data_IF_686656263769
#
_entry.id   IF_686656263769
#
_cell.length_a   1.000
_cell.length_b   1.000
_cell.length_c   1.000
_cell.angle_alpha   90.00
_cell.angle_beta   90.00
_cell.angle_gamma   90.00
#
_symmetry.space_group_name_H-M   'P 1'
#
loop_
_entity.id
_entity.type
_entity.pdbx_description
1 polymer ?
#
# COMPACT_ATOMS: atom_id res chain seq x y z
N UNK A 1 47.40 46.02 -8.34
CA UNK A 1 47.37 44.67 -9.00
C UNK A 1 45.45 44.73 -8.54
N UNK A 2 44.28 45.01 -9.77
CA UNK A 2 43.09 44.90 -9.11
C UNK A 2 42.64 43.51 -10.05
N UNK A 3 42.43 42.55 -8.81
CA UNK A 3 41.75 41.17 -9.00
C UNK A 3 40.21 41.26 -9.89
N UNK A 4 40.08 41.52 -10.72
CA UNK A 4 38.75 40.94 -11.54
C UNK A 4 38.63 39.41 -11.01
N UNK A 5 37.23 39.36 -10.49
CA UNK A 5 36.26 38.50 -10.11
C UNK A 5 35.13 38.17 -10.87
N UNK A 6 35.73 37.25 -11.87
CA UNK A 6 34.50 36.97 -12.79
C UNK A 6 33.55 35.74 -12.59
N UNK A 7 32.46 36.47 -12.10
CA UNK A 7 31.46 35.60 -11.68
C UNK A 7 30.64 34.95 -12.61
N UNK A 8 31.10 33.44 -13.07
CA UNK A 8 30.49 32.58 -13.97
C UNK A 8 28.93 32.42 -13.60
N UNK A 9 27.80 33.12 -14.20
CA UNK A 9 26.28 32.81 -13.73
C UNK A 9 25.85 31.46 -14.60
N UNK A 10 27.02 30.63 -14.25
CA UNK A 10 26.11 28.91 -15.16
C UNK A 10 24.80 29.32 -15.11
N UNK A 11 24.22 29.17 -16.60
CA UNK A 11 23.14 29.00 -16.76
C UNK A 11 22.82 27.22 -16.76
N UNK A 12 22.28 27.07 -15.75
CA UNK A 12 22.31 25.60 -15.60
C UNK A 12 21.03 25.33 -16.39
N UNK A 13 21.07 25.13 -17.38
CA UNK A 13 19.54 24.09 -18.68
C UNK A 13 19.42 23.58 -17.80
N UNK A 14 17.98 23.94 -17.32
CA UNK A 14 16.66 23.13 -17.21
C UNK A 14 16.79 21.86 -18.16
N UNK A 15 17.17 20.36 -18.37
CA UNK A 15 16.61 19.77 -18.96
C UNK A 15 15.19 19.50 -19.26
N UNK A 16 14.57 20.20 -19.95
CA UNK A 16 13.01 20.26 -20.10
C UNK A 16 13.05 19.00 -20.44
N UNK A 17 12.82 17.85 -19.83
CA UNK A 17 12.16 16.54 -20.16
C UNK A 17 10.76 16.99 -21.22
N UNK A 18 10.73 15.96 -21.64
CA UNK A 18 9.65 16.27 -23.09
C UNK A 18 8.47 15.41 -21.59
N UNK A 19 7.39 16.58 -21.98
CA UNK A 19 6.06 16.37 -20.95
C UNK A 19 5.24 15.23 -21.27
N UNK A 20 4.93 14.60 -20.56
CA UNK A 20 3.93 13.34 -20.28
C UNK A 20 2.88 13.32 -20.92
N UNK A 21 3.00 13.25 -21.92
CA UNK A 21 1.64 12.97 -22.48
C UNK A 21 0.82 11.76 -23.38
N UNK A 22 -0.14 11.52 -23.18
CA UNK A 22 -1.38 10.27 -23.02
C UNK A 22 -1.16 10.41 -24.84
N UNK A 23 -1.78 9.15 -25.23
CA UNK A 23 -2.06 8.95 -26.53
C UNK A 23 -2.69 9.78 -26.69
N UNK A 24 -3.39 10.42 -27.93
CA UNK A 24 -4.27 10.56 -28.97
C UNK A 24 -5.38 9.73 -29.17
N UNK A 25 -6.34 9.26 -28.79
CA UNK A 25 -7.82 8.82 -29.15
C UNK A 25 -8.43 8.29 -27.69
N UNK A 26 -7.95 8.45 -26.78
CA UNK A 26 -8.84 8.25 -25.48
C UNK A 26 -9.88 8.76 -25.31
N UNK A 27 -11.03 8.75 -24.70
CA UNK A 27 -12.78 9.29 -24.65
C UNK A 27 -11.80 10.54 -23.92
N UNK A 28 -12.93 11.49 -23.77
CA UNK A 28 -12.70 12.26 -22.52
C UNK A 28 -13.47 11.72 -21.63
N UNK A 29 -12.74 11.32 -21.00
CA UNK A 29 -13.41 10.63 -19.71
C UNK A 29 -14.51 11.16 -18.39
N UNK A 30 -15.43 10.64 -18.21
CA UNK A 30 -16.48 10.72 -16.82
C UNK A 30 -15.55 9.75 -15.99
N UNK A 31 -15.48 10.72 -14.43
CA UNK A 31 -15.48 10.12 -13.18
C UNK A 31 -16.12 8.42 -13.38
N UNK A 32 -15.10 7.26 -12.94
CA UNK A 32 -15.83 6.27 -12.99
C UNK A 32 -16.92 6.22 -11.99
N UNK A 33 -18.01 5.47 -12.22
CA UNK A 33 -19.21 4.68 -11.48
C UNK A 33 -19.09 3.75 -10.77
N UNK A 34 -18.34 3.84 -9.50
CA UNK A 34 -17.95 2.84 -8.35
C UNK A 34 -19.30 2.20 -8.09
N UNK A 35 -19.49 0.83 -7.44
CA UNK A 35 -20.19 0.31 -6.79
C UNK A 35 -20.62 1.24 -5.33
N UNK A 36 -21.84 1.03 -4.75
CA UNK A 36 -22.55 1.76 -3.91
C UNK A 36 -21.74 0.86 -2.43
N UNK A 37 -21.66 -0.59 -3.05
CA UNK A 37 -20.80 -1.18 -1.50
C UNK A 37 -19.83 -2.21 -1.76
N UNK A 38 -18.89 -2.31 -0.99
CA UNK A 38 -18.20 -4.05 -1.50
C UNK A 38 -18.46 -4.94 -0.51
N UNK A 39 -17.52 -5.84 -0.52
CA UNK A 39 -17.86 -7.14 0.29
C UNK A 39 -17.27 -6.63 1.98
N UNK A 40 -18.37 -6.26 2.84
CA UNK A 40 -17.55 -5.47 4.01
C UNK A 40 -17.36 -6.48 5.53
N UNK A 41 -17.04 -7.83 4.68
CA UNK A 41 -17.64 -8.87 5.75
C UNK A 41 -18.35 -9.15 6.57
N UNK A 42 -18.15 -9.91 7.84
CA UNK A 42 -19.53 -10.05 8.88
C UNK A 42 -19.06 -10.34 9.65
N UNK A 43 -20.19 -9.79 10.55
CA UNK A 43 -20.26 -10.21 12.24
C UNK A 43 -19.61 -11.48 12.29
N UNK A 44 -19.68 -12.32 12.13
CA UNK A 44 -19.18 -13.36 12.10
C UNK A 44 -18.36 -14.33 11.37
N UNK A 45 -17.12 -14.12 11.29
CA UNK A 45 -16.42 -14.65 9.78
C UNK A 45 -16.37 -16.30 9.67
N UNK A 46 -16.29 -16.62 10.80
CA UNK A 46 -16.40 -18.09 11.05
C UNK A 46 -17.12 -19.28 10.81
N UNK A 47 -18.44 -18.28 10.75
CA UNK A 47 -19.78 -18.68 10.35
C UNK A 47 -19.54 -19.93 9.34
N UNK A 48 -19.56 -21.20 9.29
CA UNK A 48 -19.34 -21.89 8.54
C UNK A 48 -20.66 -22.13 7.21
N UNK A 49 -22.19 -21.96 8.39
CA UNK A 49 -23.19 -21.91 7.01
C UNK A 49 -23.80 -20.79 6.41
N UNK A 50 -22.71 -19.78 6.89
CA UNK A 50 -22.72 -18.61 5.29
C UNK A 50 -22.14 -18.79 4.31
N UNK A 51 -22.40 -18.61 3.36
CA UNK A 51 -21.77 -18.79 1.59
C UNK A 51 -21.30 -17.36 1.70
N UNK A 52 -19.86 -17.38 1.21
CA UNK A 52 -19.30 -16.09 0.85
C UNK A 52 -18.47 -16.01 -0.31
N UNK A 53 -18.47 -14.63 -1.22
CA UNK A 53 -17.92 -14.50 -1.92
C UNK A 53 -16.33 -13.87 -1.13
N UNK A 54 -14.93 -15.11 -1.61
CA UNK A 54 -13.89 -14.59 -1.68
C UNK A 54 -13.64 -13.42 -1.88
N UNK A 55 -13.90 -12.78 -3.38
CA UNK A 55 -13.34 -11.74 -3.94
C UNK A 55 -14.97 -11.24 -4.75
N UNK A 56 -14.89 -9.74 -4.62
CA UNK A 56 -15.66 -8.95 -5.04
C UNK A 56 -14.70 -8.41 -6.71
N UNK A 57 -15.46 -8.87 -7.13
CA UNK A 57 -14.80 -8.21 -9.07
C UNK A 57 -15.65 -7.44 -9.71
N UNK A 58 -15.18 -5.90 -9.87
CA UNK A 58 -16.40 -4.93 -10.70
C UNK A 58 -15.78 -4.21 -11.81
N UNK A 59 -15.87 -4.76 -13.24
CA UNK A 59 -15.52 -4.00 -14.15
C UNK A 59 -15.95 -2.96 -14.49
N UNK A 60 -14.70 -1.75 -14.44
CA UNK A 60 -14.62 -0.43 -14.73
C UNK A 60 -15.10 -0.40 -16.42
N UNK A 61 -14.24 -0.84 -16.94
CA UNK A 61 -14.83 -0.94 -18.49
C UNK A 61 -14.40 -2.48 -19.20
N UNK A 62 -14.01 -2.83 -20.36
CA UNK A 62 -13.78 -4.43 -20.99
C UNK A 62 -12.76 -4.74 -20.78
N UNK A 63 -11.72 -3.88 -20.52
CA UNK A 63 -10.09 -3.61 -20.43
C UNK A 63 -9.84 -3.29 -18.86
N UNK A 64 -10.38 -2.97 -17.75
CA UNK A 64 -10.31 -2.70 -16.58
C UNK A 64 -11.12 -3.19 -15.69
N UNK A 65 -10.50 -4.00 -14.62
CA UNK A 65 -11.04 -4.32 -13.41
C UNK A 65 -10.71 -3.77 -11.74
N UNK A 66 -11.91 -3.70 -11.12
CA UNK A 66 -10.88 -3.75 -9.61
C UNK A 66 -11.69 -5.15 -9.08
N UNK A 67 -10.58 -5.66 -8.39
CA UNK A 67 -10.49 -6.69 -7.22
C UNK A 67 -10.48 -6.63 -5.75
N UNK A 68 -11.65 -6.68 -4.71
CA UNK A 68 -11.66 -6.63 -3.62
C UNK A 68 -11.50 -8.05 -2.82
N UNK A 69 -10.51 -7.84 -2.14
CA UNK A 69 -10.54 -9.22 -0.98
C UNK A 69 -11.83 -8.89 0.05
N UNK A 70 -12.52 -10.02 0.40
CA UNK A 70 -13.27 -10.07 1.57
C UNK A 70 -12.83 -9.87 3.01
N UNK A 71 -13.42 -9.10 3.55
CA UNK A 71 -12.57 -8.57 4.81
C UNK A 71 -12.42 -10.12 6.13
N UNK A 72 -13.39 -11.02 5.70
CA UNK A 72 -14.00 -12.27 6.83
C UNK A 72 -12.30 -13.34 5.79
N UNK A 73 -11.47 -12.66 4.67
CA UNK A 73 -10.19 -13.51 4.59
C UNK A 73 -9.04 -12.91 5.18
N UNK A 74 -9.06 -11.33 4.91
CA UNK A 74 -7.74 -10.44 5.65
C UNK A 74 -8.58 -8.78 5.89
N UNK A 75 -8.19 -8.97 7.42
CA UNK A 75 -9.28 -7.36 7.15
C UNK A 75 -8.82 -6.00 7.09
N UNK A 76 -7.89 -5.78 6.35
CA UNK A 76 -7.63 -5.07 5.58
C UNK A 76 -8.02 -4.84 3.97
N UNK A 77 -8.44 -6.50 3.59
CA UNK A 77 -8.93 -6.82 2.11
C UNK A 77 -8.38 -5.49 1.31
N UNK A 78 -7.45 -5.51 0.72
CA UNK A 78 -6.58 -5.01 -0.12
C UNK A 78 -7.47 -4.98 -1.50
N UNK A 79 -8.07 -3.71 -2.41
CA UNK A 79 -8.28 -3.73 -3.49
C UNK A 79 -6.74 -4.01 -4.64
N UNK A 80 -7.42 -4.81 -5.66
CA UNK A 80 -6.24 -4.60 -6.68
C UNK A 80 -6.87 -4.53 -7.90
N UNK A 81 -6.06 -3.86 -8.76
CA UNK A 81 -6.45 -3.31 -10.55
C UNK A 81 -5.88 -4.41 -11.41
N UNK A 82 -6.83 -4.83 -12.16
CA UNK A 82 -6.52 -5.61 -13.65
C UNK A 82 -6.28 -4.72 -14.57
N UNK A 83 -5.78 -4.65 -15.40
CA UNK A 83 -5.42 -3.79 -16.48
C UNK A 83 -4.99 -4.47 -17.99
N UNK A 84 -5.67 -4.90 -18.92
CA UNK A 84 -5.49 -5.37 -20.14
C UNK A 84 -5.50 -3.96 -21.29
N UNK A 85 -3.96 -4.40 -22.07
CA UNK A 85 -3.99 -4.31 -22.99
C UNK A 85 -3.75 -5.33 -24.25
N UNK A 86 -3.48 -5.12 -25.56
CA UNK A 86 -3.33 -5.88 -26.55
C UNK A 86 -2.48 -7.71 -26.26
N UNK A 87 -1.55 -7.12 -25.71
CA UNK A 87 -0.87 -8.54 -25.16
C UNK A 87 0.19 -8.54 -23.97
N UNK A 88 -0.41 -7.43 -22.78
CA UNK A 88 -0.05 -7.64 -22.02
C UNK A 88 -1.16 -7.16 -21.17
N UNK A 89 -1.52 -7.75 -19.69
CA UNK A 89 -2.48 -7.56 -18.72
C UNK A 89 -1.28 -7.14 -17.55
N UNK A 90 -1.84 -5.87 -17.11
CA UNK A 90 -1.30 -5.63 -15.78
C UNK A 90 -1.74 -5.65 -14.52
N UNK A 91 -1.60 -6.71 -13.77
CA UNK A 91 -2.16 -6.50 -12.37
C UNK A 91 -1.19 -5.93 -11.39
N UNK A 92 -1.86 -5.10 -10.86
CA UNK A 92 -1.16 -3.81 -9.48
C UNK A 92 -1.73 -4.46 -8.57
N UNK A 93 -0.58 -4.90 -7.79
CA UNK A 93 -0.96 -5.61 -6.59
C UNK A 93 -1.65 -7.01 -6.33
N UNK A 94 -0.91 -7.99 -5.60
CA UNK A 94 -1.61 -9.33 -5.37
C UNK A 94 -2.70 -9.42 -4.56
N UNK A 95 -2.44 -9.02 -3.39
CA UNK A 95 -3.41 -9.00 -2.44
C UNK A 95 -2.64 -9.57 -1.01
N UNK A 96 -3.70 -9.63 0.03
CA UNK A 96 -3.05 -10.37 1.49
C UNK A 96 -2.69 -11.64 1.76
N UNK A 97 -3.33 -12.27 0.41
CA UNK A 97 -3.54 -13.98 1.13
C UNK A 97 -2.70 -14.88 0.04
N UNK A 98 -1.69 -15.54 1.09
CA UNK A 98 -0.77 -16.29 0.85
C UNK A 98 -1.70 -17.77 0.11
N UNK A 99 -2.91 -18.13 0.74
CA UNK A 99 -3.67 -19.18 0.36
C UNK A 99 -4.22 -19.53 -0.36
N UNK A 100 -4.42 -20.28 -1.62
CA UNK A 100 -5.05 -20.66 -2.59
C UNK A 100 -5.97 -21.21 -2.75
N UNK A 101 -6.54 -22.19 -1.03
CA UNK A 101 -7.51 -22.26 -0.79
C UNK A 101 -8.74 -21.05 -0.07
N UNK A 102 -8.39 -20.67 0.71
CA UNK A 102 -8.92 -19.73 1.26
C UNK A 102 -9.47 -18.19 0.10
N UNK A 103 -8.49 -18.20 -1.14
CA UNK A 103 -8.36 -17.04 -1.83
C UNK A 103 -7.12 -17.47 -2.89
N UNK A 104 -8.06 -17.97 -4.15
CA UNK A 104 -7.08 -18.46 -5.58
C UNK A 104 -7.19 -17.08 -6.10
N UNK A 105 -6.15 -16.35 -6.06
CA UNK A 105 -6.09 -15.00 -6.70
C UNK A 105 -6.13 -15.11 -8.04
N UNK A 106 -4.91 -16.03 -8.19
CA UNK A 106 -4.22 -16.52 -9.42
C UNK A 106 -5.60 -17.12 -10.58
N UNK A 107 -6.44 -17.83 -10.11
CA UNK A 107 -7.05 -18.68 -10.42
C UNK A 107 -8.43 -17.60 -10.83
N UNK A 108 -8.62 -16.62 -10.17
CA UNK A 108 -9.55 -15.59 -10.39
C UNK A 108 -9.15 -14.20 -11.53
N UNK A 109 -7.78 -13.89 -11.33
CA UNK A 109 -6.99 -13.43 -12.58
C UNK A 109 -7.04 -14.06 -14.41
N UNK A 110 -6.85 -15.74 -13.97
CA UNK A 110 -6.50 -16.30 -14.80
C UNK A 110 -8.22 -16.51 -15.36
N UNK A 111 -9.14 -16.17 -15.24
CA UNK A 111 -10.72 -16.39 -15.25
C UNK A 111 -10.65 -15.24 -15.96
N UNK A 112 -10.41 -14.11 -15.28
CA UNK A 112 -10.55 -13.00 -16.27
C UNK A 112 -9.94 -12.84 -17.13
N UNK A 113 -9.00 -12.94 -17.91
CA UNK A 113 -8.09 -12.58 -18.89
C UNK A 113 -8.59 -13.90 -19.54
N UNK A 114 -8.99 -15.16 -19.62
CA UNK A 114 -9.13 -15.94 -20.45
C UNK A 114 -10.84 -15.22 -20.79
N UNK A 115 -11.46 -14.58 -20.41
CA UNK A 115 -13.06 -13.89 -20.59
C UNK A 115 -12.83 -12.86 -21.30
N UNK A 116 -11.52 -12.21 -21.37
CA UNK A 116 -11.37 -11.07 -21.83
C UNK A 116 -10.98 -11.45 -23.29
N UNK A 117 -9.70 -12.60 -23.68
CA UNK A 117 -9.57 -13.22 -24.50
C UNK A 117 -10.65 -13.46 -25.39
N UNK A 118 -11.63 -14.22 -24.98
CA UNK A 118 -12.70 -15.07 -25.93
C UNK A 118 -13.20 -13.65 -25.72
N UNK A 119 -13.42 -12.51 -25.41
CA UNK A 119 -14.00 -11.35 -25.83
C UNK A 119 -13.55 -10.55 -27.29
N UNK A 120 -12.12 -10.98 -27.13
CA UNK A 120 -11.41 -10.16 -27.77
C UNK A 120 -10.93 -11.15 -29.27
N UNK A 121 -11.18 -12.68 -29.47
CA UNK A 121 -10.48 -13.16 -30.18
C UNK A 121 -9.26 -13.75 -30.13
N UNK A 122 -8.61 -13.97 -28.96
CA UNK A 122 -6.99 -13.25 -28.85
C UNK A 122 -6.80 -15.17 -27.62
N UNK A 123 -5.71 -15.44 -28.35
CA UNK A 123 -5.40 -17.01 -27.48
C UNK A 123 -4.73 -16.26 -25.75
N UNK A 124 -4.89 -17.16 -24.89
CA UNK A 124 -4.39 -16.80 -23.57
C UNK A 124 -2.84 -16.43 -23.83
N UNK A 125 -1.85 -17.32 -24.74
CA UNK A 125 -0.78 -17.36 -24.90
C UNK A 125 -0.21 -16.03 -25.51
N UNK A 126 -0.99 -15.49 -26.20
CA UNK A 126 -0.92 -14.15 -26.72
C UNK A 126 -0.21 -13.55 -25.82
N UNK A 127 -0.61 -12.90 -24.43
CA UNK A 127 -0.46 -12.17 -23.35
C UNK A 127 0.10 -12.37 -22.34
N UNK A 128 1.04 -11.80 -22.32
CA UNK A 128 2.13 -11.80 -20.67
C UNK A 128 1.08 -11.13 -19.49
N UNK A 129 0.61 -11.72 -18.29
CA UNK A 129 0.48 -11.10 -17.06
C UNK A 129 1.71 -10.86 -16.39
N UNK A 130 1.70 -9.16 -16.39
CA UNK A 130 2.96 -8.19 -15.26
C UNK A 130 2.29 -8.10 -13.96
N UNK A 131 2.70 -8.74 -12.84
CA UNK A 131 2.28 -8.19 -11.55
C UNK A 131 2.71 -7.42 -10.87
N UNK A 132 2.67 -6.25 -10.60
CA UNK A 132 3.66 -5.30 -10.09
C UNK A 132 2.72 -4.31 -9.01
N UNK A 133 3.62 -4.03 -7.60
CA UNK A 133 3.25 -3.40 -6.66
C UNK A 133 3.30 -2.29 -6.50
N UNK A 134 2.22 -1.33 -5.66
CA UNK A 134 1.94 -0.21 -5.50
C UNK A 134 3.34 0.18 -4.15
N UNK A 135 3.54 -0.99 -2.91
CA UNK A 135 4.58 -0.85 -2.17
C UNK A 135 5.26 -2.73 -1.71
N UNK A 136 5.84 -2.32 -0.86
CA UNK A 136 6.59 -3.84 -0.14
C UNK A 136 5.54 -4.64 0.60
N UNK A 137 4.51 -3.83 1.17
CA UNK A 137 3.64 -4.30 2.34
C UNK A 137 3.12 -5.53 1.77
N UNK A 138 3.08 -6.72 2.96
CA UNK A 138 2.69 -7.96 2.83
C UNK A 138 0.78 -7.87 2.14
N UNK A 139 0.04 -6.89 2.40
CA UNK A 139 -1.49 -7.28 2.47
C UNK A 139 -1.24 -6.57 0.77
N UNK A 140 -0.51 -6.45 -0.01
CA UNK A 140 0.04 -5.30 -1.36
C UNK A 140 0.53 -6.78 -2.30
N UNK A 141 1.51 -7.96 -1.45
CA UNK A 141 2.65 -8.82 -2.18
C UNK A 141 2.20 -10.29 -2.02
N UNK A 142 1.77 -10.56 -0.63
CA UNK A 142 1.00 -11.93 -0.15
C UNK A 142 0.78 -12.55 -1.45
N UNK A 143 -0.05 -12.41 -2.13
CA UNK A 143 -0.79 -13.22 -3.15
C UNK A 143 0.31 -13.71 -4.40
N UNK A 144 1.83 -13.61 -4.33
CA UNK A 144 2.99 -13.40 -5.36
C UNK A 144 3.10 -15.09 -5.62
N UNK A 145 3.11 -15.48 -4.16
CA UNK A 145 3.19 -17.06 -4.10
C UNK A 145 2.86 -18.02 -4.95
N UNK A 146 1.23 -17.25 -5.32
CA UNK A 146 0.19 -18.28 -6.19
C UNK A 146 0.39 -18.23 -7.78
N UNK A 147 1.04 -17.07 -8.41
CA UNK A 147 1.80 -16.42 -9.73
C UNK A 147 3.23 -16.99 -9.88
N UNK A 148 3.88 -17.07 -8.71
CA UNK A 148 5.21 -17.84 -9.29
C UNK A 148 5.50 -19.01 -9.62
N UNK A 149 6.25 -19.35 -11.05
CA UNK A 149 6.35 -20.11 -12.03
C UNK A 149 5.54 -20.41 -12.94
N UNK A 150 3.98 -19.39 -12.89
CA UNK A 150 3.06 -19.36 -13.74
C UNK A 150 3.53 -19.33 -15.20
N UNK A 151 3.09 -20.09 -16.31
CA UNK A 151 2.88 -19.25 -17.91
C UNK A 151 3.11 -18.33 -18.23
N UNK A 152 3.51 -17.83 -18.74
CA UNK A 152 3.32 -16.44 -19.39
C UNK A 152 2.99 -15.09 -18.55
N UNK A 153 3.92 -15.25 -17.09
CA UNK A 153 3.62 -14.43 -16.22
C UNK A 153 5.18 -13.92 -15.46
N UNK A 154 5.33 -12.59 -15.38
CA UNK A 154 6.38 -11.64 -14.65
C UNK A 154 5.72 -11.45 -13.81
N UNK A 155 6.90 -10.53 -12.49
CA UNK A 155 6.37 -10.74 -11.10
C UNK A 155 7.79 -9.97 -11.05
N UNK A 156 6.99 -8.61 -10.81
CA UNK A 156 7.89 -7.47 -10.66
C UNK A 156 8.17 -7.36 -9.06
N UNK A 157 9.90 -7.24 -8.56
CA UNK A 157 9.80 -7.39 -7.37
C UNK A 157 9.95 -6.19 -6.75
N UNK A 158 9.84 -6.01 -5.19
CA UNK A 158 9.23 -4.85 -4.62
C UNK A 158 10.26 -3.74 -3.94
N UNK A 159 11.81 -4.45 -4.34
CA UNK A 159 13.14 -3.72 -3.70
C UNK A 159 12.94 -2.35 -5.05
N UNK A 160 13.96 -1.11 -3.81
CA UNK A 160 13.59 0.09 -4.52
C UNK A 160 14.85 -0.46 -6.11
N UNK A 161 15.43 -0.83 -6.26
CA UNK A 161 16.66 -1.36 -7.42
C UNK A 161 16.32 -1.84 -8.25
N UNK A 162 14.99 -2.66 -8.28
CA UNK A 162 14.17 -4.02 -8.98
C UNK A 162 12.87 -3.14 -9.69
N UNK A 163 12.04 -2.60 -8.90
CA UNK A 163 11.21 -1.24 -9.37
C UNK A 163 11.75 -0.49 -10.06
N UNK A 164 12.83 -0.17 -9.64
CA UNK A 164 13.15 0.86 -10.44
C UNK A 164 13.96 0.76 -11.70
N UNK A 165 14.71 -0.99 -11.93
CA UNK A 165 15.33 -1.04 -13.44
C UNK A 165 13.86 -1.38 -13.78
N UNK A 166 12.91 -2.03 -13.84
CA UNK A 166 11.94 -2.70 -14.27
C UNK A 166 10.59 -1.72 -14.96
N UNK A 167 10.41 -0.50 -13.92
CA UNK A 167 10.50 0.77 -14.65
C UNK A 167 10.76 1.90 -15.22
N UNK A 168 12.14 1.44 -15.58
CA UNK A 168 13.34 2.58 -16.11
C UNK A 168 13.26 3.84 -15.14
N UNK A 169 13.06 3.88 -13.55
CA UNK A 169 13.42 5.42 -12.93
C UNK A 169 14.82 5.28 -12.43
N UNK A 170 15.47 5.84 -13.58
CA UNK A 170 17.09 5.56 -13.01
C UNK A 170 17.45 6.62 -12.23
N UNK A 171 16.89 7.74 -12.07
CA UNK A 171 17.55 8.37 -11.31
C UNK A 171 15.89 8.78 -9.59
N UNK A 172 15.98 7.72 -9.06
CA UNK A 172 15.01 6.97 -8.08
C UNK A 172 15.10 8.45 -6.89
N UNK A 173 14.13 8.75 -6.33
CA UNK A 173 12.87 8.92 -6.65
C UNK A 173 12.30 10.22 -7.34
N UNK A 174 12.94 10.50 -8.32
CA UNK A 174 13.05 11.59 -9.36
C UNK A 174 12.18 11.80 -10.69
N UNK A 175 12.97 10.64 -11.21
CA UNK A 175 12.14 9.93 -12.99
C UNK A 175 10.89 9.73 -12.56
N UNK A 176 10.35 9.98 -13.32
CA UNK A 176 8.52 9.79 -13.84
C UNK A 176 8.93 8.28 -14.87
N UNK A 177 8.46 6.85 -14.59
CA UNK A 177 8.73 6.25 -15.99
C UNK A 177 7.95 6.50 -16.74
N UNK A 178 7.89 5.78 -18.12
CA UNK A 178 6.54 5.77 -19.04
C UNK A 178 6.36 3.93 -19.04
N UNK A 179 5.48 3.69 -18.86
CA UNK A 179 5.29 1.92 -18.97
C UNK A 179 3.89 1.95 -20.25
N UNK A 180 4.37 1.86 -21.52
CA UNK A 180 3.50 1.35 -22.82
C UNK A 180 3.63 -0.15 -22.38
N UNK A 181 2.11 -0.10 -22.65
CA UNK A 181 1.42 -1.89 -22.94
C UNK A 181 1.23 -1.25 -24.53
N UNK A 182 2.23 -2.31 -24.63
CA UNK A 182 2.44 -2.28 -26.07
C UNK A 182 1.87 -0.84 -27.77
N UNK A 183 2.23 -0.24 -26.78
CA UNK A 183 1.06 1.50 -27.38
C UNK A 183 -0.04 1.65 -27.27
N UNK A 184 -0.85 0.60 -26.54
CA UNK A 184 -2.25 1.19 -26.22
C UNK A 184 -2.79 1.35 -25.68
N UNK A 185 -1.82 1.43 -24.41
CA UNK A 185 -2.70 1.76 -23.14
C UNK A 185 -0.95 1.93 -22.23
N UNK A 186 -0.98 3.28 -22.39
CA UNK A 186 0.58 4.04 -21.39
C UNK A 186 0.61 4.47 -20.20
N UNK A 187 0.76 3.89 -18.73
CA UNK A 187 0.96 4.66 -17.67
C UNK A 187 1.81 5.32 -17.31
N UNK A 188 1.80 6.04 -16.77
CA UNK A 188 2.89 6.95 -15.79
C UNK A 188 2.75 6.45 -14.40
N UNK A 189 4.67 5.88 -14.30
CA UNK A 189 5.17 5.23 -13.06
C UNK A 189 5.45 6.09 -12.09
N UNK A 190 5.31 7.08 -11.03
CA UNK A 190 5.42 8.16 -10.29
C UNK A 190 6.20 7.15 -8.96
N UNK A 191 6.94 7.42 -8.50
CA UNK A 191 7.89 7.36 -6.97
C UNK A 191 7.37 8.16 -6.52
N UNK A 192 7.12 7.67 -5.26
CA UNK A 192 5.82 8.06 -3.94
C UNK A 192 6.42 7.68 -2.88
N UNK A 193 7.93 7.58 -2.12
CA UNK A 193 8.35 6.88 -1.26
C UNK A 193 7.56 8.07 -0.29
N UNK A 194 7.34 7.10 1.14
CA UNK A 194 7.22 7.86 2.15
C UNK A 194 6.31 7.16 2.92
N UNK A 195 4.71 6.84 2.95
CA UNK A 195 4.78 5.45 3.33
C UNK A 195 5.68 3.88 3.72
N UNK A 196 5.94 3.78 2.21
CA UNK A 196 7.00 2.93 2.45
C UNK A 196 7.82 3.49 1.43
N UNK A 197 9.08 2.69 1.14
CA UNK A 197 10.64 3.58 0.51
C UNK A 197 10.36 3.10 -0.89
N UNK A 198 9.71 1.93 -1.28
CA UNK A 198 9.60 1.91 -2.89
C UNK A 198 8.47 1.81 -3.51
N UNK A 199 7.48 2.82 -2.25
CA UNK A 199 6.10 3.45 -3.06
C UNK A 199 6.05 4.00 -4.55
N UNK A 200 5.21 3.25 -5.43
CA UNK A 200 5.39 3.86 -6.56
C UNK A 200 3.25 4.15 -7.07
N UNK A 201 2.54 5.28 -7.66
CA UNK A 201 1.74 5.28 -8.35
C UNK A 201 1.42 5.58 -9.59
N UNK A 202 0.32 4.59 -9.90
CA UNK A 202 0.14 4.73 -11.51
C UNK A 202 -0.75 5.16 -11.93
N UNK A 203 -0.35 6.20 -13.07
CA UNK A 203 -1.33 6.86 -13.60
C UNK A 203 -1.60 6.24 -15.07
N UNK A 204 -2.83 5.96 -15.39
CA UNK A 204 -3.30 4.78 -16.40
C UNK A 204 -4.53 6.30 -17.71
N UNK A 205 -3.36 6.20 -18.84
CA UNK A 205 -4.14 7.01 -19.74
C UNK A 205 -5.27 6.69 -20.70
N UNK A 206 -5.58 4.88 -19.92
CA UNK A 206 -6.79 4.82 -20.84
C UNK A 206 -7.71 4.75 -20.04
N UNK A 207 -7.91 5.91 -18.76
CA UNK A 207 -9.15 5.79 -18.10
C UNK A 207 -8.99 6.73 -17.00
N UNK A 208 -7.66 7.61 -17.08
CA UNK A 208 -7.57 8.43 -16.20
C UNK A 208 -7.59 8.16 -14.43
N UNK A 209 -7.50 6.63 -14.54
CA UNK A 209 -7.24 6.50 -12.92
C UNK A 209 -5.82 6.64 -12.21
N UNK A 210 -5.93 7.16 -11.11
CA UNK A 210 -4.57 7.04 -10.05
C UNK A 210 -4.63 6.45 -9.01
N UNK A 211 -3.52 5.47 -9.14
CA UNK A 211 -3.80 4.35 -8.63
C UNK A 211 -2.61 4.51 -7.23
N UNK A 212 -3.06 4.95 -5.95
CA UNK A 212 -1.86 5.66 -5.15
C UNK A 212 -1.75 4.60 -4.08
N UNK A 213 -2.17 3.40 -3.61
CA UNK A 213 -2.00 2.40 -2.80
C UNK A 213 -2.31 2.75 -1.99
N UNK A 214 -1.54 3.23 -0.60
CA UNK A 214 -1.52 3.57 0.43
C UNK A 214 -1.23 5.19 1.13
N UNK A 215 -0.46 5.64 -0.19
CA UNK A 215 -0.41 7.04 0.17
C UNK A 215 -1.60 8.02 0.41
N UNK A 216 -2.48 7.79 -0.57
CA UNK A 216 -3.63 8.51 -0.48
C UNK A 216 -5.19 7.79 -0.75
N UNK A 217 -5.81 6.90 0.08
CA UNK A 217 -7.14 6.10 0.43
C UNK A 217 -8.24 6.56 1.16
N UNK A 218 -9.31 6.43 1.09
CA UNK A 218 -10.59 6.67 2.20
C UNK A 218 -9.80 6.29 3.63
N UNK A 219 -9.00 6.09 4.49
CA UNK A 219 -8.64 5.51 5.10
C UNK A 219 -7.61 6.89 6.34
N UNK A 220 -6.55 5.43 7.07
CA UNK A 220 -6.05 6.51 8.30
C UNK A 220 -4.53 6.42 7.09
N UNK A 221 -4.26 7.46 6.86
CA UNK A 221 -2.93 7.41 6.21
C UNK A 221 -1.23 7.46 6.78
N UNK A 222 -0.86 6.25 6.98
CA UNK A 222 0.50 6.02 7.86
C UNK A 222 1.56 6.29 6.96
N UNK A 223 2.44 7.21 7.82
CA UNK A 223 4.07 7.91 6.83
C UNK A 223 4.87 7.14 7.58
N UNK A 224 5.72 6.33 7.07
CA UNK A 224 7.13 5.91 7.75
C UNK A 224 8.16 7.18 7.90
N UNK A 225 8.39 7.84 6.41
CA UNK A 225 9.25 8.99 6.21
C UNK A 225 8.62 9.59 5.91
N UNK A 226 8.35 11.25 7.14
CA UNK A 226 7.49 12.25 6.22
C UNK A 226 7.80 13.20 5.35
N UNK A 227 9.32 13.45 5.40
CA UNK A 227 10.21 14.46 4.43
C UNK A 227 10.14 13.80 2.75
N UNK A 228 10.33 12.46 2.70
CA UNK A 228 9.62 11.61 1.73
C UNK A 228 8.49 12.21 1.12
N UNK A 229 7.75 11.47 1.82
CA UNK A 229 6.35 11.89 1.30
C UNK A 229 6.08 13.15 1.49
N UNK A 230 6.23 14.05 1.93
CA UNK A 230 6.06 15.67 1.28
C UNK A 230 6.20 16.03 0.18
N UNK A 231 7.58 15.38 -0.29
CA UNK A 231 8.33 15.89 -1.92
C UNK A 231 7.56 15.12 -2.73
N UNK A 232 6.80 13.77 -2.12
CA UNK A 232 6.35 12.65 -3.05
C UNK A 232 4.98 13.15 -3.61
N UNK A 233 3.60 13.36 -2.62
CA UNK A 233 2.44 14.30 -2.67
C UNK A 233 2.57 15.40 -3.58
N UNK A 234 3.64 15.96 -3.17
CA UNK A 234 4.33 17.48 -4.16
C UNK A 234 4.63 17.53 -5.47
N UNK A 235 5.40 16.11 -5.59
CA UNK A 235 5.66 15.29 -7.11
C UNK A 235 4.47 15.02 -7.52
N UNK A 236 3.61 14.24 -6.72
CA UNK A 236 2.42 13.54 -7.55
C UNK A 236 1.75 14.82 -8.60
N UNK A 237 1.57 15.85 -7.26
CA UNK A 237 0.21 17.35 -7.59
C UNK A 237 1.26 17.80 -8.88
N UNK A 238 2.24 18.18 -9.00
CA UNK A 238 3.16 18.62 -9.71
C UNK A 238 3.14 18.14 -11.00
N UNK A 239 3.18 16.94 -10.82
CA UNK A 239 3.40 16.25 -12.28
C UNK A 239 1.94 15.97 -12.79
N UNK A 240 0.56 15.86 -12.72
CA UNK A 240 -0.53 15.90 -12.91
C UNK A 240 -0.57 17.80 -13.71
N UNK A 241 -0.74 18.63 -12.58
CA UNK A 241 -0.96 19.90 -13.24
C UNK A 241 -0.18 19.96 -14.23
N UNK A 242 0.95 20.20 -13.88
CA UNK A 242 2.25 20.54 -15.17
C UNK A 242 1.86 19.54 -16.33
N UNK A 243 1.36 18.65 -16.74
CA UNK A 243 1.19 17.54 -17.54
C UNK A 243 -0.48 17.96 -18.20
N UNK A 244 -1.15 18.76 -17.48
CA UNK A 244 -2.67 18.63 -17.28
C UNK A 244 -3.34 17.30 -17.59
N UNK A 245 -2.91 16.31 -17.02
CA UNK A 245 -3.84 15.07 -16.24
C UNK A 245 -4.66 14.86 -16.29
N UNK A 246 -5.85 14.37 -16.78
CA UNK A 246 -7.21 13.83 -16.72
C UNK A 246 -7.52 12.96 -16.15
N UNK A 247 -7.38 13.68 -14.06
CA UNK A 247 -7.88 12.64 -13.20
C UNK A 247 -9.35 12.23 -13.06
N UNK A 248 -9.68 10.80 -13.33
CA UNK A 248 -11.31 10.57 -12.93
C UNK A 248 -11.69 10.66 -11.97
N UNK A 249 -10.40 9.66 -11.58
CA UNK A 249 -10.46 8.64 -9.79
C UNK A 249 -9.30 8.79 -9.17
N UNK A 250 -9.42 8.91 -7.99
CA UNK A 250 -7.84 8.51 -7.34
C UNK A 250 -8.41 7.22 -6.26
N UNK A 251 -7.48 6.35 -6.57
CA UNK A 251 -8.03 4.95 -6.20
C UNK A 251 -6.74 4.21 -5.08
N UNK A 252 -7.45 4.39 -3.72
CA UNK A 252 -6.14 3.32 -2.96
C UNK A 252 -6.45 2.04 -2.88
N UNK A 253 -5.80 1.30 -1.51
CA UNK A 253 -5.72 -0.44 -1.80
C UNK A 253 -6.29 -0.17 -0.67
N UNK A 254 -7.28 0.40 0.27
CA UNK A 254 -8.30 0.05 1.47
C UNK A 254 -9.43 1.19 1.80
N UNK A 255 -10.13 1.18 2.30
CA UNK A 255 -11.20 1.94 3.20
C UNK A 255 -11.52 1.47 4.56
N UNK A 256 -11.09 2.38 5.46
CA UNK A 256 -10.89 1.96 6.41
C UNK A 256 -11.65 3.09 7.42
N UNK A 257 -11.93 4.38 6.55
CA UNK A 257 -13.28 5.07 6.81
C UNK A 257 -14.63 4.69 6.88
N UNK A 258 -15.35 5.10 7.45
CA UNK A 258 -16.91 4.85 7.68
C UNK A 258 -17.73 6.18 6.88
N UNK A 259 -18.78 6.25 6.77
CA UNK A 259 -19.65 7.05 5.66
C UNK A 259 -19.93 8.61 6.51
N UNK A 260 -19.67 8.11 8.07
CA UNK A 260 -19.50 9.61 9.16
C UNK A 260 -18.35 9.97 8.86
N UNK A 261 -18.41 11.22 8.74
CA UNK A 261 -17.15 12.32 8.20
C UNK A 261 -15.71 12.44 9.50
N UNK A 262 -15.30 11.54 9.64
CA UNK A 262 -13.64 11.75 10.27
C UNK A 262 -13.64 10.67 11.03
N UNK A 263 -14.04 9.72 11.08
CA UNK A 263 -14.45 8.44 11.42
C UNK A 263 -14.26 7.57 11.12
N UNK A 264 -12.92 6.83 11.17
CA UNK A 264 -12.56 5.41 11.01
C UNK A 264 -13.28 4.09 11.38
N UNK A 265 -13.08 3.35 10.82
CA UNK A 265 -13.20 1.68 11.62
C UNK A 265 -12.02 1.56 12.28
N UNK A 266 -12.09 0.68 13.73
CA UNK A 266 -10.55 0.46 13.96
C UNK A 266 -9.97 -0.36 13.49
N UNK A 267 -8.25 -0.84 13.56
CA UNK A 267 -7.65 -1.45 12.97
C UNK A 267 -7.61 -2.78 13.15
N UNK A 268 -8.03 -3.94 12.34
CA UNK A 268 -8.43 -5.24 12.30
C UNK A 268 -9.70 -5.66 12.38
N UNK A 269 -10.70 -4.17 12.08
CA UNK A 269 -11.99 -4.66 11.94
C UNK A 269 -12.67 -5.23 10.57
N UNK A 270 -12.90 -6.57 10.97
CA UNK A 270 -13.64 -7.41 9.50
C UNK A 270 -14.92 -7.26 9.35
N UNK A 271 -15.45 -6.34 9.90
CA UNK A 271 -16.65 -5.95 9.33
C UNK A 271 -17.18 -4.77 9.39
N UNK A 272 -17.20 -4.27 7.93
CA UNK A 272 -17.29 -2.60 7.85
C UNK A 272 -18.84 -2.29 7.40
N UNK A 273 -19.87 -2.55 7.32
CA UNK A 273 -21.07 -2.72 6.50
C UNK A 273 -21.82 -1.11 6.45
N UNK A 274 -20.32 0.10 6.84
CA UNK A 274 -20.79 1.33 6.67
C UNK A 274 -19.85 2.04 6.01
N UNK A 275 -18.84 1.82 5.21
CA UNK A 275 -17.42 1.72 4.74
C UNK A 275 -17.63 2.96 3.72
N UNK A 276 -17.12 3.77 3.39
CA UNK A 276 -17.08 5.10 2.46
C UNK A 276 -16.73 4.42 1.53
N UNK A 277 -17.18 5.37 -0.15
CA UNK A 277 -16.68 4.90 -1.43
C UNK A 277 -15.55 4.92 -1.73
N UNK A 278 -14.60 3.84 -2.28
CA UNK A 278 -12.67 4.27 -2.41
C UNK A 278 -12.62 5.13 -3.37
N UNK A 279 -13.28 5.97 -4.09
CA UNK A 279 -12.94 6.66 -5.07
C UNK A 279 -12.59 8.20 -4.36
N UNK A 280 -11.43 8.46 -4.20
CA UNK A 280 -10.87 10.33 -3.94
C UNK A 280 -10.75 10.81 -5.27
N UNK A 281 -10.37 12.45 -5.01
CA UNK A 281 -10.22 13.29 -5.69
C UNK A 281 -9.35 13.86 -5.58
N UNK A 282 -9.14 14.72 -6.76
CA UNK A 282 -7.86 15.63 -6.73
C UNK A 282 -7.78 16.82 -5.96
N UNK A 283 -9.28 17.27 -5.15
CA UNK A 283 -9.20 18.00 -4.20
C UNK A 283 -9.08 17.55 -2.72
N UNK A 284 -9.01 16.11 -2.61
CA UNK A 284 -8.76 15.49 -1.30
C UNK A 284 -7.12 15.34 -1.58
N UNK A 285 -6.33 15.07 -2.94
CA UNK A 285 -4.86 14.97 -3.06
C UNK A 285 -4.97 16.13 -2.82
N UNK A 286 -5.11 17.48 -2.82
CA UNK A 286 -4.96 18.66 -2.73
C UNK A 286 -4.65 19.16 -1.46
N UNK A 287 -5.73 18.74 -0.71
CA UNK A 287 -5.83 19.00 1.13
C UNK A 287 -4.60 18.17 1.40
N UNK A 288 -4.39 17.03 1.14
CA UNK A 288 -3.19 16.31 1.54
C UNK A 288 -2.00 17.24 1.25
N UNK A 289 -1.86 17.62 -0.03
CA UNK A 289 -0.23 18.38 -0.08
C UNK A 289 -0.07 19.61 0.85
N UNK A 290 -1.14 20.27 0.78
CA UNK A 290 -1.57 21.63 1.90
C UNK A 290 -1.15 20.89 3.09
N UNK A 291 -1.69 20.11 3.94
CA UNK A 291 -1.40 19.62 4.78
C UNK A 291 -0.10 19.09 5.03
N UNK A 292 0.82 18.25 4.34
CA UNK A 292 1.64 18.29 4.61
C UNK A 292 2.87 19.72 4.47
N UNK A 293 2.64 20.13 3.55
CA UNK A 293 3.26 21.27 3.10
C UNK A 293 3.33 22.21 4.29
N UNK A 294 2.53 22.33 4.54
CA UNK A 294 2.27 23.43 6.27
C UNK A 294 2.70 22.72 7.44
N UNK A 295 2.19 21.27 7.60
CA UNK A 295 3.45 20.71 8.62
C UNK A 295 5.01 20.74 8.46
N UNK A 296 5.24 20.56 7.24
CA UNK A 296 6.81 20.75 6.96
C UNK A 296 7.14 22.00 7.24
N UNK A 297 6.59 23.16 6.73
CA UNK A 297 7.06 24.62 7.08
C UNK A 297 6.71 25.35 8.97
N UNK A 298 6.25 24.50 9.31
CA UNK A 298 5.89 24.45 10.56
C UNK A 298 6.85 23.68 11.46
N UNK A 299 7.71 22.87 10.45
CA UNK A 299 8.95 21.68 11.78
C UNK A 299 8.14 20.87 12.35
N UNK A 300 9.10 20.04 12.76
CA UNK A 300 8.69 18.22 13.23
C UNK A 300 8.38 19.00 14.55
N UNK A 301 8.82 19.76 15.33
CA UNK A 301 7.67 20.01 16.88
C UNK A 301 6.06 20.34 16.60
N UNK A 302 5.97 20.55 15.13
CA UNK A 302 4.32 20.78 15.07
C UNK A 302 3.56 19.49 13.99
N UNK A 303 4.25 18.78 13.93
CA UNK A 303 2.92 17.34 13.55
C UNK A 303 2.43 16.96 14.33
N UNK A 304 1.33 16.61 13.81
CA UNK A 304 -0.20 16.41 14.27
C UNK A 304 -0.91 15.45 13.54
N UNK A 305 -1.39 14.73 14.06
CA UNK A 305 -2.57 14.08 13.60
C UNK A 305 -3.81 14.85 13.30
N UNK A 306 -4.38 15.08 11.72
CA UNK A 306 -5.24 15.70 11.33
C UNK A 306 -6.35 15.28 10.71
N UNK A 307 -7.75 15.46 10.96
CA UNK A 307 -8.67 14.58 10.46
C UNK A 307 -9.43 15.77 9.13
N UNK A 308 -9.94 15.00 8.21
CA UNK A 308 -10.61 15.12 6.99
C UNK A 308 -11.71 14.51 6.75
N UNK A 309 -12.69 14.64 6.40
CA UNK A 309 -13.99 14.29 6.00
C UNK A 309 -13.95 12.63 5.69
N UNK A 310 -12.77 12.16 4.88
CA UNK A 310 -12.89 10.99 3.85
C UNK A 310 -11.64 10.38 4.23
N UNK A 311 -10.55 11.20 4.96
CA UNK A 311 -9.17 10.51 5.45
C UNK A 311 -8.41 10.82 6.51
N UNK A 312 -7.68 9.97 7.60
CA UNK A 312 -7.12 10.94 8.67
C UNK A 312 -5.41 10.81 8.32
N UNK A 313 -4.75 12.21 8.18
CA UNK A 313 -3.54 12.23 7.82
C UNK A 313 -2.90 12.17 9.22
N UNK A 314 -1.81 10.93 9.72
CA UNK A 314 -1.11 10.49 11.13
C UNK A 314 0.17 10.46 10.54
N UNK A 315 0.85 11.65 10.94
CA UNK A 315 2.55 11.45 10.66
C UNK A 315 3.33 11.61 11.08
N UNK A 316 2.80 10.49 12.34
CA UNK A 316 3.08 9.87 13.73
C UNK A 316 3.37 8.54 13.49
N UNK A 317 3.70 8.07 12.96
CA UNK A 317 4.25 6.57 12.83
C UNK A 317 3.88 6.10 14.05
N UNK A 318 5.10 6.73 14.82
CA UNK A 318 5.62 6.06 15.96
C UNK A 318 5.82 7.20 17.28
N UNK A 319 5.02 8.42 17.48
CA UNK A 319 5.04 9.71 18.88
C UNK A 319 3.43 8.93 18.65
N UNK A 320 3.52 7.98 19.60
CA UNK A 320 2.63 7.99 20.86
C UNK A 320 2.55 9.42 21.68
N UNK A 321 1.51 9.43 22.01
CA UNK A 321 1.74 10.71 23.09
C UNK A 321 2.77 10.14 23.80
N UNK A 322 3.92 11.19 24.84
CA UNK A 322 4.61 10.37 26.07
C UNK A 322 2.95 9.82 26.84
N UNK A 323 3.14 8.28 27.04
CA UNK A 323 1.94 7.76 27.31
C UNK A 323 2.09 7.34 28.94
N UNK A 324 0.88 7.96 29.77
CA UNK A 324 1.02 7.65 30.88
C UNK A 324 1.11 5.95 31.32
N UNK A 325 1.21 5.70 32.22
CA UNK A 325 2.08 4.25 33.05
C UNK A 325 0.95 3.13 32.08
N UNK A 326 -0.24 3.12 31.56
CA UNK A 326 -0.82 1.99 31.92
C UNK A 326 -2.00 2.17 30.55
N UNK A 327 -1.95 1.88 29.33
CA UNK A 327 -2.39 1.75 27.92
C UNK A 327 -1.27 0.89 27.04
N UNK A 328 -2.19 -0.10 26.42
CA UNK A 328 -1.65 -0.73 25.62
C UNK A 328 -1.42 -0.02 23.87
N UNK A 329 -0.17 -0.68 23.03
CA UNK A 329 -0.26 0.01 22.06
C UNK A 329 0.29 -1.27 21.09
N UNK A 330 -0.22 -1.05 19.82
CA UNK A 330 0.07 -1.84 18.78
C UNK A 330 0.79 -0.99 17.89
N UNK A 331 2.08 -1.06 16.91
CA UNK A 331 2.93 -0.66 15.83
C UNK A 331 3.07 -1.78 14.93
N UNK A 332 3.52 -1.17 13.55
CA UNK A 332 3.12 -2.23 12.32
C UNK A 332 4.34 -3.78 12.45
N UNK A 333 3.39 -4.47 12.85
CA UNK A 333 4.04 -6.25 13.14
C UNK A 333 3.80 -6.73 14.30
N UNK A 334 4.14 -5.64 15.51
CA UNK A 334 4.14 -6.10 16.82
C UNK A 334 3.43 -5.32 17.98
N UNK A 335 2.57 -5.70 19.03
CA UNK A 335 1.97 -5.72 20.14
C UNK A 335 2.74 -5.37 21.31
N UNK A 336 2.85 -4.06 22.43
CA UNK A 336 3.36 -4.23 23.32
C UNK A 336 2.64 -3.79 24.55
N UNK A 337 2.62 -5.54 25.20
CA UNK A 337 1.68 -4.96 26.66
C UNK A 337 2.57 -5.13 27.88
N UNK A 338 2.62 -3.47 28.60
CA UNK A 338 3.23 -3.55 29.76
C UNK A 338 2.77 -5.02 30.91
N UNK A 339 3.21 -5.20 31.53
CA UNK A 339 3.13 -6.08 32.28
C UNK A 339 3.25 -5.54 33.79
N UNK A 340 4.14 -4.75 34.22
CA UNK A 340 4.44 -3.97 35.33
C UNK A 340 5.22 -2.47 35.33
N UNK A 341 5.26 -2.04 36.36
CA UNK A 341 6.21 -0.82 36.51
C UNK A 341 7.71 -1.00 36.52
N UNK A 342 8.15 -2.23 36.57
CA UNK A 342 9.31 -2.82 36.44
C UNK A 342 9.93 -2.44 34.88
N UNK A 343 9.36 -2.63 34.43
CA UNK A 343 9.92 -2.63 32.41
C UNK A 343 9.45 -3.98 32.13
N UNK A 344 8.85 -4.85 32.52
CA UNK A 344 8.55 -6.23 31.47
C UNK A 344 7.51 -5.50 30.94
N UNK A 345 7.61 -6.46 29.25
CA UNK A 345 6.96 -6.38 28.47
C UNK A 345 6.41 -8.01 27.65
N UNK A 346 5.60 -8.15 27.25
CA UNK A 346 5.14 -8.80 26.43
C UNK A 346 5.38 -8.42 24.72
N UNK A 347 6.02 -8.60 23.89
CA UNK A 347 6.24 -8.13 22.62
C UNK A 347 5.87 -8.95 21.68
N UNK A 348 4.35 -9.22 21.21
CA UNK A 348 3.76 -10.35 20.21
C UNK A 348 3.43 -10.11 19.08
N UNK A 349 4.38 -10.36 17.94
CA UNK A 349 3.95 -10.31 16.66
C UNK A 349 2.77 -10.39 16.13
N UNK A 350 1.99 -9.80 14.93
CA UNK A 350 1.08 -9.71 14.77
C UNK A 350 0.59 -11.31 14.68
N UNK A 351 -0.87 -12.03 14.60
CA UNK A 351 -1.03 -13.09 14.24
C UNK A 351 -0.67 -13.84 12.91
N UNK A 352 0.18 -14.92 12.71
CA UNK A 352 0.75 -15.70 11.04
C UNK A 352 -0.35 -16.48 10.57
N UNK A 353 -0.87 -16.12 9.88
CA UNK A 353 -2.11 -17.39 9.65
C UNK A 353 -1.11 -17.91 8.46
N UNK A 354 -0.13 -18.94 8.44
CA UNK A 354 0.20 -19.76 7.51
C UNK A 354 0.63 -21.34 7.84
N UNK A 355 -0.34 -21.68 6.88
CA UNK A 355 -0.38 -23.60 7.14
C UNK A 355 0.99 -23.90 7.25
N UNK A 356 0.95 -25.52 7.73
CA UNK A 356 0.20 -25.94 8.56
C UNK A 356 -0.36 -25.16 9.91
N UNK A 357 0.07 -24.43 10.30
CA UNK A 357 -0.59 -23.50 11.68
C UNK A 357 -0.09 -22.65 11.64
N UNK A 358 -1.31 -22.06 12.30
CA UNK A 358 -1.58 -20.53 12.74
C UNK A 358 -0.57 -20.59 13.99
N UNK A 359 0.24 -19.26 13.71
CA UNK A 359 1.35 -19.12 15.50
C UNK A 359 1.06 -17.55 15.32
N UNK A 360 1.63 -17.49 16.42
CA UNK A 360 1.79 -15.78 16.97
C UNK A 360 2.86 -15.95 17.95
N UNK A 361 4.23 -15.19 17.39
CA UNK A 361 5.28 -15.49 18.23
C UNK A 361 5.09 -13.77 19.72
N UNK A 362 5.01 -14.39 20.67
CA UNK A 362 5.46 -13.68 22.07
C UNK A 362 6.27 -13.56 22.64
N UNK A 363 6.86 -12.70 22.91
CA UNK A 363 8.11 -12.72 24.01
C UNK A 363 8.15 -11.73 25.02
N UNK A 364 8.38 -12.45 26.09
CA UNK A 364 8.93 -12.21 27.42
C UNK A 364 9.96 -11.04 27.62
N UNK A 365 10.09 -9.57 27.45
CA UNK A 365 11.11 -8.54 27.64
C UNK A 365 10.96 -7.87 28.52
N UNK A 366 12.49 -7.33 28.91
CA UNK A 366 12.68 -6.26 30.10
C UNK A 366 13.25 -4.71 29.14
N UNK A 367 12.68 -4.08 29.23
CA UNK A 367 12.81 -2.21 29.22
C UNK A 367 13.61 -1.73 29.75
N UNK A 368 14.80 -1.52 29.93
CA UNK A 368 15.34 -0.89 30.45
C UNK A 368 16.01 0.47 30.36
N UNK A 369 15.48 1.21 31.25
CA UNK A 369 15.80 3.09 30.70
C UNK A 369 17.26 3.29 30.70
N UNK A 370 17.44 2.93 29.73
CA UNK A 370 19.60 3.67 29.47
C UNK A 370 19.42 3.97 28.52
N UNK A 371 19.29 5.65 28.33
CA UNK A 371 19.97 6.41 27.66
C UNK A 371 21.30 6.50 27.73
N UNK A 372 22.16 5.34 28.61
CA UNK A 372 23.41 5.86 28.80
C UNK A 372 24.14 4.60 27.60
N UNK A 373 25.22 4.46 26.68
CA UNK A 373 25.65 3.90 25.75
C UNK A 373 25.11 2.34 25.94
N UNK A 374 24.87 1.87 24.15
CA UNK A 374 24.43 0.46 24.23
C UNK A 374 25.85 -0.48 25.01
N UNK A 375 25.26 -1.25 25.89
CA UNK A 375 25.99 -1.76 26.32
C UNK A 375 26.33 -2.67 25.01
N UNK A 376 28.24 -3.18 24.79
CA UNK A 376 28.97 -3.90 23.75
C UNK A 376 28.15 -5.15 24.00
N UNK A 377 27.31 -5.64 22.59
CA UNK A 377 27.39 -6.77 22.57
C UNK A 377 28.05 -7.73 23.39
N UNK A 378 27.72 -8.66 24.18
CA UNK A 378 29.31 -9.58 24.10
C UNK A 378 29.69 -10.34 23.35
N UNK A 379 31.04 -10.10 23.56
CA UNK A 379 31.83 -10.78 22.48
C UNK A 379 31.53 -12.01 22.45
N UNK A 380 30.72 -12.81 22.94
CA UNK A 380 30.73 -13.98 22.79
C UNK A 380 29.50 -14.80 22.76
N UNK A 381 28.25 -14.17 21.62
CA UNK A 381 27.29 -14.53 21.33
C UNK A 381 27.14 -16.08 20.86
N UNK A 382 28.39 -16.62 20.63
CA UNK A 382 28.18 -18.42 20.39
C UNK A 382 28.31 -18.99 21.21
N UNK A 383 28.07 -18.68 23.10
CA UNK A 383 27.49 -19.62 23.96
C UNK A 383 26.61 -19.49 25.26
N UNK A 384 25.17 -18.67 24.37
CA UNK A 384 24.13 -18.55 25.14
C UNK A 384 23.85 -20.57 25.15
N UNK A 385 24.48 -21.30 25.80
CA UNK A 385 23.81 -22.65 26.05
C UNK A 385 22.48 -22.64 26.76
N UNK A 386 21.70 -21.70 27.00
CA UNK A 386 20.35 -22.12 27.20
C UNK A 386 19.78 -23.04 26.37
N UNK A 387 19.33 -24.21 26.84
CA UNK A 387 18.14 -24.84 25.79
C UNK A 387 16.73 -24.29 26.14
N UNK A 388 16.73 -23.42 24.71
CA UNK A 388 15.59 -23.41 24.74
C UNK A 388 14.34 -24.04 24.01
N UNK A 389 13.77 -24.56 25.64
CA UNK A 389 12.35 -25.29 25.97
C UNK A 389 10.96 -24.24 24.84
N UNK A 390 11.35 -25.17 23.51
CA UNK A 390 9.59 -24.80 23.15
C UNK A 390 8.89 -25.53 23.88
N UNK A 391 8.12 -24.86 24.75
CA UNK A 391 6.68 -25.65 25.23
C UNK A 391 5.48 -25.04 24.43
N UNK A 392 4.98 -25.83 23.17
CA UNK A 392 3.87 -25.80 23.39
C UNK A 392 2.44 -25.63 24.28
N UNK A 393 2.14 -24.30 24.57
CA UNK A 393 0.86 -24.13 24.97
C UNK A 393 -0.90 -24.08 24.38
N UNK A 394 -1.54 -24.68 24.20
CA UNK A 394 -2.57 -24.28 23.76
C UNK A 394 -3.70 -23.20 24.50
N UNK A 395 -3.85 -22.45 23.97
CA UNK A 395 -4.75 -21.22 24.61
C UNK A 395 -5.78 -21.11 23.56
N UNK A 396 -7.07 -20.90 24.21
CA UNK A 396 -8.59 -20.14 23.84
C UNK A 396 -8.27 -18.72 23.69
N UNK A 397 -8.57 -18.08 22.43
CA UNK A 397 -8.62 -16.72 22.47
C UNK A 397 -8.60 -15.85 23.43
N UNK A 398 -9.89 -16.56 24.57
CA UNK A 398 -11.05 -15.97 25.25
C UNK A 398 -9.93 -15.45 26.28
N UNK A 399 -8.35 -16.08 26.61
CA UNK A 399 -7.64 -16.05 27.85
C UNK A 399 -6.33 -14.85 27.52
N UNK A 400 -6.51 -14.36 26.12
CA UNK A 400 -5.21 -13.77 25.41
C UNK A 400 -5.38 -11.97 26.03
N UNK A 401 -6.65 -11.74 25.76
CA UNK A 401 -7.45 -10.51 25.77
C UNK A 401 -7.78 -9.77 27.07
N UNK A 402 -8.11 -10.98 28.42
CA UNK A 402 -8.53 -10.73 29.95
C UNK A 402 -7.19 -10.79 30.72
#
# INVERSE_FOLDING_TARGET
MLLLFVILIGIVSSHLTDPFVCPTGYSTYLPVKLPTSWINGSINCFDKGATRPDLDIFPINNDTYILRENKCINYEAPFMYLLFSNDTVLLIDSGATVSFISLPIQQHVETLITHWCINNKKERADLELVVAHTHNHDDHTAGDVQFKYKLFTTIVNTSIEEVSRYFHLDNWPNTIGTYDLNNQRRLAIIPIPGHEDSSIAFYDCATGLLITGDSLLPGRLYIANFSANVESISRLVNFIESNRLNVTSILGAHIEMTQENTIDYPIGATYQPKERLLNMSLDQLHQLNNELQQQWKDGFSHRHKTYYDTFIFDPKPSELPPLPPNERISVHGFILLPLDKLGYVWISHKPMFRAPHDFQLTFLALITNSTVNPLPLPTNITQINSQWTIQPEQWSLNNLIN
#
